data_IF_780688949424
#
_entry.id   IF_780688949424
#
_cell.length_a   1.000
_cell.length_b   1.000
_cell.length_c   1.000
_cell.angle_alpha   90.00
_cell.angle_beta   90.00
_cell.angle_gamma   90.00
#
_symmetry.space_group_name_H-M   'P 1'
#
loop_
_entity.id
_entity.type
_entity.pdbx_description
1 polymer ?
#
# COMPACT_ATOMS: atom_id res chain seq x y z
N UNK A 1 -21.06 -13.59 13.07
CA UNK A 1 -20.19 -12.83 11.79
C UNK A 1 -18.66 -12.04 12.23
N UNK A 2 -17.73 -12.89 11.71
CA UNK A 2 -16.53 -11.92 11.61
C UNK A 2 -16.55 -10.75 11.38
N UNK A 3 -15.93 -9.93 12.45
CA UNK A 3 -15.38 -8.81 12.11
C UNK A 3 -14.16 -8.66 11.73
N UNK A 4 -14.51 -8.04 10.34
CA UNK A 4 -13.19 -7.46 9.44
C UNK A 4 -12.56 -6.41 10.01
N UNK A 5 -11.07 -6.40 9.99
CA UNK A 5 -9.94 -5.63 10.44
C UNK A 5 -10.05 -4.59 9.23
N UNK A 6 -9.69 -3.63 10.64
CA UNK A 6 -9.71 -2.01 9.69
C UNK A 6 -8.19 -2.40 8.59
N UNK A 7 -8.31 -1.60 7.75
CA UNK A 7 -7.46 -1.50 6.60
C UNK A 7 -6.18 -1.02 7.40
N UNK A 8 -4.63 -1.70 6.65
CA UNK A 8 -3.67 -1.18 7.39
C UNK A 8 -2.44 -0.39 6.67
N UNK A 9 -2.63 1.27 6.86
CA UNK A 9 -1.90 2.19 6.12
C UNK A 9 -0.81 1.80 5.94
N UNK A 10 0.03 1.91 4.82
CA UNK A 10 1.91 1.29 4.51
C UNK A 10 2.81 2.67 5.42
N UNK A 11 2.05 3.52 6.05
CA UNK A 11 2.70 4.69 7.06
C UNK A 11 2.91 3.76 8.74
N UNK A 12 1.48 2.72 9.12
CA UNK A 12 2.21 2.16 9.66
C UNK A 12 3.13 0.72 9.67
N UNK A 13 2.72 0.30 9.05
CA UNK A 13 4.00 -0.85 8.27
C UNK A 13 5.31 -0.12 8.92
N UNK A 14 5.75 1.00 8.20
CA UNK A 14 6.71 1.79 8.13
C UNK A 14 7.17 2.17 9.62
N UNK A 15 6.35 2.15 10.59
CA UNK A 15 6.67 2.93 11.82
C UNK A 15 6.98 1.43 12.45
N UNK A 16 6.30 0.65 12.54
CA UNK A 16 6.02 -0.78 13.60
C UNK A 16 7.07 -1.63 13.29
N UNK A 17 6.96 -1.78 11.83
CA UNK A 17 8.59 -3.13 11.04
C UNK A 17 9.89 -2.56 10.95
N UNK A 18 9.51 -1.27 10.56
CA UNK A 18 11.60 -0.87 10.49
C UNK A 18 11.64 0.31 11.41
N UNK A 19 10.87 1.15 11.51
CA UNK A 19 11.11 2.58 12.49
C UNK A 19 11.75 1.99 14.15
N UNK A 20 10.65 1.34 14.41
CA UNK A 20 10.76 1.02 16.23
C UNK A 20 11.86 -0.09 16.16
N UNK A 21 11.80 -0.96 15.16
CA UNK A 21 12.64 -2.56 15.76
C UNK A 21 14.01 -1.72 15.06
N UNK A 22 14.78 -0.75 14.46
CA UNK A 22 15.43 -0.07 14.04
C UNK A 22 16.27 0.92 14.87
N UNK A 23 15.02 1.36 15.58
CA UNK A 23 15.23 2.83 16.48
C UNK A 23 15.59 4.02 15.71
N UNK A 24 14.46 4.22 14.49
CA UNK A 24 14.88 4.74 13.74
C UNK A 24 13.84 6.36 13.55
N UNK A 25 13.89 7.58 13.84
CA UNK A 25 12.98 8.62 13.42
C UNK A 25 12.83 9.04 12.13
N UNK A 26 11.62 9.02 11.94
CA UNK A 26 11.12 9.85 10.22
C UNK A 26 12.27 10.51 10.11
N UNK A 27 13.20 11.32 10.52
CA UNK A 27 13.62 12.72 10.54
C UNK A 27 14.96 12.17 9.60
N UNK A 28 15.61 10.97 10.83
CA UNK A 28 16.84 9.97 10.36
C UNK A 28 16.37 9.25 8.82
N UNK A 29 15.24 9.08 8.37
CA UNK A 29 15.03 8.20 7.32
C UNK A 29 14.57 9.61 6.07
N UNK A 30 14.12 10.10 6.57
CA UNK A 30 13.62 11.11 5.63
C UNK A 30 15.31 12.06 5.35
N UNK A 31 16.08 12.11 5.90
CA UNK A 31 17.72 12.47 5.89
C UNK A 31 18.45 11.53 4.92
N UNK A 32 18.33 10.32 5.06
CA UNK A 32 19.27 9.19 4.33
C UNK A 32 18.37 9.00 3.10
N UNK A 33 16.78 9.21 2.83
CA UNK A 33 16.04 9.26 1.93
C UNK A 33 16.49 10.37 0.55
N UNK A 34 17.10 11.46 1.50
CA UNK A 34 17.14 12.76 0.40
C UNK A 34 15.91 13.61 0.19
N UNK A 35 15.00 13.23 1.00
CA UNK A 35 13.34 13.76 1.08
C UNK A 35 12.79 14.87 2.45
N UNK A 36 12.35 15.74 2.30
CA UNK A 36 11.72 16.81 2.86
C UNK A 36 11.63 15.91 4.43
N UNK A 37 11.55 16.36 5.48
CA UNK A 37 11.39 15.30 7.14
C UNK A 37 9.76 15.84 6.77
N UNK A 38 8.90 16.24 6.82
CA UNK A 38 7.56 16.25 6.21
C UNK A 38 6.89 15.48 5.80
N UNK A 39 7.06 15.07 5.03
CA UNK A 39 7.26 14.19 3.94
C UNK A 39 7.32 12.61 4.57
N UNK A 40 8.32 11.90 5.07
CA UNK A 40 8.07 10.98 5.79
C UNK A 40 7.22 10.78 7.49
N UNK A 41 7.53 12.16 7.75
CA UNK A 41 6.68 12.08 9.32
C UNK A 41 5.07 12.19 8.84
N UNK A 42 4.91 12.92 7.93
CA UNK A 42 3.09 12.65 7.59
C UNK A 42 2.76 10.86 6.94
N UNK A 43 3.80 10.57 6.34
CA UNK A 43 3.36 9.00 5.88
C UNK A 43 3.77 8.35 6.86
N UNK A 44 4.31 8.25 8.09
CA UNK A 44 4.34 7.48 9.63
C UNK A 44 3.06 8.06 10.45
N UNK A 45 2.45 9.00 10.08
CA UNK A 45 1.35 9.04 10.88
C UNK A 45 0.26 8.83 9.96
N UNK A 46 0.37 8.30 8.86
CA UNK A 46 -0.92 7.57 8.06
C UNK A 46 -1.62 8.91 7.67
N UNK A 47 -1.27 10.27 7.30
CA UNK A 47 -1.82 11.17 6.69
C UNK A 47 -1.37 11.53 5.19
N UNK A 48 -0.57 10.67 4.64
CA UNK A 48 -0.17 10.92 3.30
C UNK A 48 -0.15 9.27 2.65
N UNK A 49 -0.53 9.08 1.26
CA UNK A 49 -0.08 7.56 0.82
C UNK A 49 1.52 7.61 0.43
N UNK A 50 1.73 6.32 0.23
CA UNK A 50 3.24 6.18 -0.59
C UNK A 50 3.31 6.36 -1.61
N UNK A 51 4.52 7.27 -2.39
CA UNK A 51 4.03 7.50 -3.94
C UNK A 51 4.93 6.47 -4.15
N UNK A 52 5.12 6.50 -5.91
CA UNK A 52 6.17 5.75 -6.42
C UNK A 52 7.52 6.22 -6.17
N UNK A 53 8.19 7.69 -6.20
CA UNK A 53 9.29 8.51 -5.56
C UNK A 53 9.03 8.17 -4.34
N UNK A 54 8.83 7.97 -3.41
CA UNK A 54 8.83 7.72 -1.65
C UNK A 54 9.04 6.08 -1.97
N UNK A 55 8.52 5.27 -2.38
CA UNK A 55 8.34 3.85 -2.94
C UNK A 55 9.93 3.08 -3.11
N UNK A 56 10.47 4.15 -4.04
CA UNK A 56 12.16 3.81 -4.36
C UNK A 56 13.13 3.97 -3.39
N UNK A 57 12.94 5.06 -2.68
CA UNK A 57 13.87 5.42 -1.94
C UNK A 57 13.92 4.85 -0.67
N UNK A 58 12.38 4.61 -0.25
CA UNK A 58 12.37 3.60 1.24
C UNK A 58 12.93 2.16 0.50
N UNK A 59 12.44 1.93 -0.58
CA UNK A 59 13.19 0.44 -1.20
C UNK A 59 14.73 0.34 -1.16
N UNK A 60 15.60 1.52 -1.45
CA UNK A 60 16.98 1.48 -1.24
C UNK A 60 17.26 1.65 0.00
N UNK A 61 16.49 2.26 1.16
CA UNK A 61 17.27 2.73 1.91
C UNK A 61 17.30 1.52 2.87
N UNK A 62 15.91 0.94 2.76
CA UNK A 62 15.81 -0.10 4.00
C UNK A 62 15.99 -1.90 3.39
N UNK A 63 16.67 -1.89 1.96
CA UNK A 63 16.58 -3.44 1.36
C UNK A 63 15.75 -3.99 0.60
N UNK A 64 14.58 -3.23 0.95
CA UNK A 64 13.33 -4.13 -0.10
C UNK A 64 13.01 -4.05 -1.52
N UNK A 65 12.10 -3.98 -1.64
CA UNK A 65 11.75 -3.60 -2.92
C UNK A 65 10.16 -2.51 -3.48
N UNK A 66 10.82 -1.38 -4.59
CA UNK A 66 9.31 -0.45 -4.44
C UNK A 66 8.41 -0.98 -5.09
N UNK A 67 8.18 -2.59 -5.23
CA UNK A 67 6.89 -3.14 -5.31
C UNK A 67 6.68 -3.30 -3.67
N UNK A 68 6.82 -3.99 -3.20
CA UNK A 68 6.68 -4.55 -1.21
C UNK A 68 5.66 -2.61 -1.03
N UNK A 69 6.27 -1.90 -0.97
CA UNK A 69 6.00 -0.43 -0.61
C UNK A 69 4.62 0.04 -1.86
N UNK A 70 4.52 -0.41 -3.15
CA UNK A 70 3.47 -0.11 -3.74
C UNK A 70 2.31 -0.64 -3.58
N UNK A 71 2.76 -2.08 -3.31
CA UNK A 71 1.66 -3.00 -2.50
C UNK A 71 0.70 -2.82 -1.69
N UNK A 72 1.53 -2.31 -0.70
CA UNK A 72 0.84 -2.11 0.27
C UNK A 72 0.17 -1.11 0.50
N UNK A 73 0.51 0.21 -0.08
CA UNK A 73 -0.55 1.80 -0.57
C UNK A 73 -1.76 0.61 -1.63
N UNK A 74 -1.35 -0.17 -2.56
CA UNK A 74 -2.49 -0.80 -3.27
C UNK A 74 -3.63 -1.41 -2.34
N UNK A 75 -3.06 -1.97 -1.58
CA UNK A 75 -4.04 -2.91 -0.86
C UNK A 75 -4.66 -2.04 0.28
N UNK A 76 -4.26 -1.01 0.96
CA UNK A 76 -4.93 -0.38 1.55
C UNK A 76 -6.14 0.97 0.84
N UNK A 77 -5.81 1.29 -0.16
CA UNK A 77 -6.17 2.00 -1.22
C UNK A 77 -7.61 1.30 -1.83
N UNK A 78 -7.60 0.05 -1.70
CA UNK A 78 -8.61 -1.04 -2.24
C UNK A 78 -9.33 -0.81 -1.06
N UNK A 79 -8.80 -1.61 0.35
CA UNK A 79 -9.55 -2.04 1.30
C UNK A 79 -10.33 -0.99 1.83
N UNK A 80 -10.00 0.77 1.63
CA UNK A 80 -10.71 1.64 2.05
C UNK A 80 -11.70 1.91 0.78
N UNK A 81 -11.73 1.77 -0.42
CA UNK A 81 -12.14 1.85 -1.49
C UNK A 81 -13.78 0.60 -0.92
N UNK A 82 -13.57 -0.01 -1.09
CA UNK A 82 -14.54 -1.60 -0.61
C UNK A 82 -15.36 -1.04 0.34
N UNK A 83 -14.76 -0.90 1.51
CA UNK A 83 -15.96 -0.06 2.64
C UNK A 83 -16.61 0.68 1.81
N UNK A 84 -15.94 1.98 1.57
CA UNK A 84 -16.79 3.03 1.20
C UNK A 84 -17.87 2.99 -0.15
N UNK A 85 -17.83 1.96 -0.95
CA UNK A 85 -18.23 1.63 -2.12
C UNK A 85 -19.28 0.21 -2.27
N UNK A 86 -18.99 -0.52 -0.56
CA UNK A 86 -19.34 -1.46 -0.58
C UNK A 86 -21.06 -2.18 -1.07
N UNK A 87 -21.97 -1.37 -0.86
CA UNK A 87 -23.17 -0.81 -1.73
C UNK A 87 -23.26 -0.67 -3.05
N UNK A 88 -22.77 0.27 -3.50
CA UNK A 88 -22.69 0.71 -5.09
C UNK A 88 -21.89 -1.04 -5.54
N UNK A 89 -20.34 -1.66 -4.88
CA UNK A 89 -19.93 -2.27 -5.99
C UNK A 89 -21.15 -4.03 -5.76
N UNK A 90 -22.18 -3.81 -5.03
CA UNK A 90 -23.08 -5.05 -5.21
C UNK A 90 -23.98 -5.17 -6.12
N UNK A 91 -24.19 -3.58 -6.83
CA UNK A 91 -25.43 -3.20 -7.82
C UNK A 91 -24.64 -3.86 -9.18
N UNK A 92 -23.19 -3.48 -9.10
CA UNK A 92 -22.31 -3.92 -10.24
C UNK A 92 -22.67 -5.17 -11.31
N UNK A 93 -23.30 -5.69 -12.48
CA UNK A 93 -23.15 -6.91 -13.06
C UNK A 93 -22.17 -7.05 -13.37
N UNK A 94 -21.44 -8.71 -13.34
CA UNK A 94 -20.41 -9.01 -14.33
C UNK A 94 -20.66 -9.00 -15.49
N UNK A 95 -19.91 -8.95 -16.38
CA UNK A 95 -19.91 -8.89 -17.63
C UNK A 95 -19.56 -10.73 -17.95
N UNK A 96 -20.90 -10.83 -18.82
CA UNK A 96 -21.22 -12.47 -19.06
C UNK A 96 -19.97 -12.65 -20.11
N UNK A 97 -18.52 -13.51 -20.16
CA UNK A 97 -17.76 -13.95 -21.09
C UNK A 97 -18.67 -14.78 -21.98
N UNK A 98 -18.99 -14.44 -23.14
CA UNK A 98 -18.67 -15.62 -24.36
C UNK A 98 -17.48 -16.68 -24.33
N UNK A 99 -17.82 -18.42 -23.56
CA UNK A 99 -16.78 -18.49 -22.79
C UNK A 99 -15.69 -19.24 -23.48
N UNK A 100 -15.23 -18.32 -24.50
CA UNK A 100 -14.05 -18.80 -25.56
C UNK A 100 -12.98 -17.84 -25.38
N UNK A 101 -12.21 -17.10 -24.61
CA UNK A 101 -11.26 -16.19 -24.53
C UNK A 101 -10.71 -16.46 -23.36
N UNK A 102 -11.11 -16.46 -22.29
CA UNK A 102 -10.49 -16.48 -21.10
C UNK A 102 -9.19 -17.29 -20.54
N UNK A 103 -10.04 -18.50 -21.03
CA UNK A 103 -8.85 -19.84 -20.52
C UNK A 103 -7.32 -19.84 -21.36
N UNK A 104 -6.93 -18.42 -22.04
CA UNK A 104 -5.79 -18.12 -22.59
C UNK A 104 -5.07 -17.51 -22.00
N UNK A 105 -5.36 -16.49 -20.64
CA UNK A 105 -4.93 -16.00 -20.00
C UNK A 105 -4.58 -16.66 -18.34
N UNK A 106 -5.15 -17.49 -17.88
CA UNK A 106 -5.03 -18.08 -16.61
C UNK A 106 -4.34 -19.60 -16.70
N UNK A 107 -3.75 -20.05 -18.24
CA UNK A 107 -2.54 -21.00 -18.50
C UNK A 107 -1.14 -20.86 -18.36
N UNK A 108 -1.15 -19.29 -18.97
CA UNK A 108 0.35 -18.78 -18.70
C UNK A 108 0.74 -17.88 -17.34
N UNK A 109 0.29 -18.54 -16.32
CA UNK A 109 0.83 -18.13 -15.07
C UNK A 109 1.27 -19.51 -13.66
#
# INVERSE_FOLDING_TARGET
MTKKLPPVHPGEILREDFLAPMQLTPYAVAAACGVPRTRIERLARQETPVTADTALRLAKYFGTTPGFWMNLQAQYDLEVAEDQSAEELKRIKQVKAKAAQIDAINKLS
#
